data_IF_004853633576
#
_entry.id   IF_004853633576
#
_cell.length_a   1.000
_cell.length_b   1.000
_cell.length_c   1.000
_cell.angle_alpha   90.00
_cell.angle_beta   90.00
_cell.angle_gamma   90.00
#
_symmetry.space_group_name_H-M   'P 1'
#
loop_
_entity.id
_entity.type
_entity.pdbx_description
1 polymer ?
#
# COMPACT_ATOMS: atom_id res chain seq x y z
N UNK A 1 -2.18 20.02 4.88
CA UNK A 1 -3.06 18.91 5.13
C UNK A 1 -3.79 19.46 5.30
N UNK A 2 -5.25 18.29 5.29
CA UNK A 2 -6.41 18.59 4.76
C UNK A 2 -7.49 17.92 6.05
N UNK A 3 -6.99 17.51 7.43
CA UNK A 3 -7.07 16.87 8.97
C UNK A 3 -7.27 15.35 8.97
N UNK A 4 -7.30 14.66 7.75
CA UNK A 4 -7.34 13.44 7.52
C UNK A 4 -5.85 12.85 8.48
N UNK A 5 -6.59 11.68 9.03
CA UNK A 5 -5.44 10.44 9.88
C UNK A 5 -5.23 9.81 8.93
N UNK A 6 -3.65 9.93 8.44
CA UNK A 6 -2.57 9.29 7.58
C UNK A 6 -1.73 8.06 7.81
N UNK A 7 -2.78 6.95 7.42
CA UNK A 7 -1.42 5.48 7.63
C UNK A 7 -0.77 5.16 6.91
N UNK A 8 0.93 5.27 6.53
CA UNK A 8 1.49 4.91 5.63
C UNK A 8 2.44 3.61 5.70
N UNK A 9 2.16 2.67 4.82
CA UNK A 9 2.86 1.27 4.96
C UNK A 9 3.90 1.06 3.51
N UNK A 10 5.22 0.86 4.30
CA UNK A 10 6.36 0.57 3.24
C UNK A 10 7.06 -0.36 3.96
N UNK A 11 7.83 -1.04 2.70
CA UNK A 11 8.34 -2.12 3.34
C UNK A 11 9.85 -1.91 4.01
N UNK A 12 10.46 -0.50 3.58
CA UNK A 12 11.35 0.33 4.63
C UNK A 12 11.07 1.45 4.95
N UNK A 13 11.98 2.39 5.73
CA UNK A 13 11.97 3.58 5.95
C UNK A 13 13.36 4.59 5.56
N UNK A 14 13.93 3.80 4.68
CA UNK A 14 14.91 4.39 3.87
C UNK A 14 14.98 6.11 3.20
N UNK A 15 13.45 5.85 2.42
CA UNK A 15 13.54 7.03 1.50
C UNK A 15 12.49 7.85 2.51
N UNK A 16 11.64 7.81 3.71
CA UNK A 16 10.59 8.09 4.20
C UNK A 16 11.14 9.82 5.15
N UNK A 17 12.01 10.47 4.34
CA UNK A 17 12.72 11.38 5.46
C UNK A 17 11.41 12.57 5.46
N UNK A 18 11.03 12.93 3.78
CA UNK A 18 9.64 13.72 3.91
C UNK A 18 8.21 13.41 5.06
N UNK A 19 8.40 12.14 4.68
CA UNK A 19 6.88 11.35 5.57
C UNK A 19 6.95 11.44 7.29
N UNK A 20 8.20 11.60 7.64
CA UNK A 20 8.91 12.25 9.33
C UNK A 20 8.72 13.99 9.65
N UNK A 21 8.02 14.38 8.69
CA UNK A 21 7.81 15.81 9.01
C UNK A 21 6.53 15.96 9.12
N UNK A 22 5.64 14.66 8.31
CA UNK A 22 3.81 14.92 8.21
C UNK A 22 3.58 14.09 9.60
N UNK A 23 2.36 14.40 9.99
CA UNK A 23 1.61 13.89 11.22
C UNK A 23 1.06 12.96 10.46
N UNK A 24 1.36 11.42 10.64
CA UNK A 24 1.16 10.21 9.75
C UNK A 24 1.53 8.84 10.77
N UNK A 25 1.41 7.82 10.82
CA UNK A 25 1.59 6.54 11.32
C UNK A 25 1.91 5.74 9.87
N UNK A 26 3.74 5.85 10.66
CA UNK A 26 4.01 4.67 9.85
C UNK A 26 4.42 3.39 10.12
N UNK A 27 3.66 2.50 9.51
CA UNK A 27 4.35 0.95 9.54
C UNK A 27 4.86 0.29 8.68
N UNK A 28 5.71 -0.49 9.10
CA UNK A 28 6.78 -1.37 8.27
C UNK A 28 6.30 -2.89 7.91
N UNK A 29 6.11 -2.79 6.81
CA UNK A 29 4.92 -3.81 5.86
C UNK A 29 5.47 -4.27 4.78
N UNK A 30 5.14 -5.13 3.84
CA UNK A 30 5.05 -6.10 2.73
C UNK A 30 4.01 -6.45 2.23
N UNK A 31 3.85 -5.88 1.24
CA UNK A 31 2.50 -7.51 0.05
C UNK A 31 2.63 -8.85 -0.06
N UNK A 32 4.21 -8.76 0.27
CA UNK A 32 4.09 -9.88 0.06
C UNK A 32 4.96 -11.28 1.09
N UNK A 33 4.72 -10.19 2.28
CA UNK A 33 4.93 -11.06 3.95
C UNK A 33 4.03 -10.73 4.50
N UNK A 34 3.52 -11.54 5.81
CA UNK A 34 2.15 -12.04 6.57
C UNK A 34 2.39 -10.53 7.14
N UNK A 35 2.46 -9.14 6.99
CA UNK A 35 1.89 -7.99 7.51
C UNK A 35 0.39 -8.20 7.65
N UNK A 36 0.24 -7.81 9.04
CA UNK A 36 -1.07 -7.98 9.96
C UNK A 36 -2.09 -6.60 8.65
N UNK A 37 -2.45 -6.83 7.74
CA UNK A 37 -3.17 -6.20 6.95
C UNK A 37 -4.79 -5.71 7.19
N UNK A 38 -5.55 -6.64 7.69
CA UNK A 38 -6.83 -6.51 8.45
C UNK A 38 -6.81 -5.96 9.31
N UNK A 39 -5.65 -5.48 10.57
CA UNK A 39 -5.64 -4.58 11.61
C UNK A 39 -5.49 -2.82 10.60
N UNK A 40 -4.94 -2.83 9.82
CA UNK A 40 -4.94 -1.46 8.91
C UNK A 40 -5.99 -1.21 8.16
N UNK A 41 -6.38 -2.47 7.68
CA UNK A 41 -7.64 -1.91 6.67
C UNK A 41 -8.87 -1.82 7.37
N UNK A 42 -9.35 -2.14 8.46
CA UNK A 42 -10.06 -1.58 9.62
C UNK A 42 -10.15 0.10 9.92
N UNK A 43 -11.30 0.73 9.17
CA UNK A 43 -11.40 1.97 9.65
C UNK A 43 -11.19 2.71 8.65
N UNK A 44 -10.56 2.03 7.66
CA UNK A 44 -9.89 2.77 6.35
C UNK A 44 -10.73 2.88 5.28
N UNK A 45 -11.36 4.24 4.90
CA UNK A 45 -12.27 4.42 4.11
C UNK A 45 -11.81 4.69 2.59
N UNK A 46 -10.12 5.04 2.60
CA UNK A 46 -9.26 5.54 1.11
C UNK A 46 -8.07 4.91 1.07
N UNK A 47 -7.95 4.06 0.30
CA UNK A 47 -6.53 3.49 -0.24
C UNK A 47 -5.99 4.00 -1.42
N UNK A 48 -4.65 4.85 -1.08
CA UNK A 48 -3.40 4.97 -2.37
C UNK A 48 -2.40 4.00 -2.45
N UNK A 49 -2.64 3.36 -3.64
CA UNK A 49 -1.83 1.91 -3.91
C UNK A 49 -0.67 2.50 -4.82
N UNK A 50 0.63 2.90 -4.30
CA UNK A 50 1.50 3.64 -4.84
C UNK A 50 3.09 2.10 -4.97
N UNK A 51 2.45 1.01 -4.83
CA UNK A 51 3.67 0.20 -4.81
C UNK A 51 3.80 -0.40 -5.80
N UNK A 52 4.76 -0.62 -6.54
CA UNK A 52 5.26 -1.11 -7.66
C UNK A 52 6.73 -1.37 -8.30
N UNK A 53 7.67 -2.12 -8.34
CA UNK A 53 8.94 -2.34 -9.01
C UNK A 53 8.84 -1.70 -10.05
N UNK A 54 9.86 -0.17 -10.31
CA UNK A 54 10.35 0.11 -11.57
C UNK A 54 11.25 -0.14 -12.45
N UNK A 55 12.02 -0.61 -11.62
CA UNK A 55 13.46 -0.94 -12.30
C UNK A 55 14.13 -2.77 -12.01
N UNK A 56 13.06 -3.60 -12.18
CA UNK A 56 13.19 -5.20 -12.19
C UNK A 56 13.87 -5.35 -13.29
N UNK A 57 15.21 -6.74 -12.63
CA UNK A 57 15.67 -7.50 -13.38
C UNK A 57 15.55 -8.23 -14.74
N UNK A 58 14.06 -8.60 -14.33
CA UNK A 58 13.44 -9.05 -15.55
C UNK A 58 12.13 -9.27 -15.16
N UNK A 59 11.30 -9.51 -16.72
CA UNK A 59 9.59 -9.68 -16.26
C UNK A 59 9.25 -10.72 -15.26
N UNK A 60 9.68 -11.48 -14.46
CA UNK A 60 8.81 -12.17 -13.77
C UNK A 60 9.09 -11.64 -12.43
N UNK A 61 9.66 -10.75 -12.42
CA UNK A 61 9.90 -9.28 -11.12
C UNK A 61 8.97 -8.40 -11.01
N UNK A 62 8.48 -8.20 -12.40
CA UNK A 62 7.40 -7.24 -12.70
C UNK A 62 6.04 -7.56 -12.32
N UNK A 63 6.07 -8.90 -13.36
CA UNK A 63 5.46 -9.50 -12.62
C UNK A 63 4.83 -10.16 -11.09
N UNK A 64 5.85 -10.46 -10.56
CA UNK A 64 5.61 -10.92 -9.11
C UNK A 64 5.12 -9.70 -8.20
N UNK A 65 5.83 -8.70 -8.27
CA UNK A 65 6.22 -7.54 -7.59
C UNK A 65 5.13 -6.27 -7.58
N UNK A 66 4.42 -6.56 -9.16
CA UNK A 66 3.54 -5.20 -9.45
C UNK A 66 2.12 -6.21 -9.48
N UNK A 67 1.77 -7.14 -10.53
CA UNK A 67 0.81 -8.08 -10.68
C UNK A 67 0.22 -8.76 -9.78
N UNK A 68 1.49 -9.84 -9.51
CA UNK A 68 0.72 -10.66 -8.65
C UNK A 68 0.41 -10.03 -6.76
N UNK A 69 1.12 -9.77 -6.21
CA UNK A 69 1.06 -8.32 -5.42
C UNK A 69 0.09 -7.64 -5.03
N UNK A 70 -0.25 -6.70 -6.34
CA UNK A 70 -1.80 -6.09 -6.30
C UNK A 70 -2.87 -6.53 -5.98
N UNK A 71 -2.71 -7.74 -6.83
CA UNK A 71 -4.11 -8.84 -6.96
C UNK A 71 -4.34 -9.02 -5.47
N UNK A 72 -3.53 -9.95 -5.12
CA UNK A 72 -3.35 -10.09 -3.25
C UNK A 72 -3.86 -9.08 -2.32
N UNK A 73 -4.03 -8.06 -2.70
CA UNK A 73 -3.73 -6.69 -1.87
C UNK A 73 -5.04 -6.66 -2.34
N UNK A 74 -5.65 -6.32 -3.42
CA UNK A 74 -7.41 -6.04 -3.88
C UNK A 74 -8.41 -7.25 -3.53
N UNK A 75 -7.73 -8.33 -3.43
CA UNK A 75 -8.78 -9.71 -2.91
C UNK A 75 -9.00 -9.49 -0.95
N UNK A 76 -7.49 -9.00 -0.46
CA UNK A 76 -8.04 -8.63 1.20
C UNK A 76 -8.59 -7.99 1.35
N UNK A 77 -8.50 -6.06 0.42
CA UNK A 77 -9.29 -5.15 0.16
C UNK A 77 -10.86 -5.60 0.55
N UNK A 78 -11.04 -6.24 -0.44
CA UNK A 78 -12.46 -6.71 -1.01
C UNK A 78 -13.37 -7.36 0.44
N UNK A 79 -12.17 -7.85 1.51
CA UNK A 79 -13.11 -8.05 2.93
C UNK A 79 -13.50 -7.00 3.19
N UNK A 80 -12.75 -5.94 2.92
CA UNK A 80 -13.47 -4.72 3.39
C UNK A 80 -14.03 -3.59 2.51
N UNK A 81 -14.93 -4.03 1.72
CA UNK A 81 -15.03 -3.43 0.78
C UNK A 81 -16.48 -2.64 1.20
N UNK A 82 -17.42 -2.81 2.38
CA UNK A 82 -18.14 -2.00 2.91
C UNK A 82 -18.22 -0.90 3.58
N UNK A 83 -16.82 -0.48 4.10
CA UNK A 83 -16.01 0.47 4.37
C UNK A 83 -15.17 1.43 3.80
N UNK A 84 -14.17 0.96 2.92
CA UNK A 84 -13.34 1.56 1.59
C UNK A 84 -14.16 1.55 0.74
N UNK A 85 -14.69 2.96 0.86
CA UNK A 85 -15.71 4.13 -0.60
C UNK A 85 -14.14 4.25 -1.42
N UNK A 86 -13.19 4.81 -1.56
CA UNK A 86 -11.98 4.62 -2.61
C UNK A 86 -10.83 3.65 -2.39
N UNK A 87 -10.75 3.11 -3.69
CA UNK A 87 -9.22 2.33 -3.75
C UNK A 87 -8.37 3.30 -5.27
N UNK A 88 -7.86 3.64 -5.00
CA UNK A 88 -6.95 4.82 -6.10
C UNK A 88 -5.78 3.60 -6.69
N UNK A 89 -5.31 3.11 -7.36
CA UNK A 89 -4.50 2.35 -8.41
C UNK A 89 -3.54 3.53 -8.93
N UNK A 90 -2.04 3.66 -8.77
CA UNK A 90 -1.41 3.94 -9.18
C UNK A 90 -0.59 3.58 -10.13
N UNK A 91 -0.17 3.13 -11.69
CA UNK A 91 0.24 2.65 -12.63
C UNK A 91 0.77 3.14 -12.89
N UNK A 92 1.75 3.01 -14.37
CA UNK A 92 2.61 3.82 -15.47
C UNK A 92 1.67 3.42 -16.94
N UNK A 93 1.96 4.26 -17.86
CA UNK A 93 1.32 3.90 -19.05
C UNK A 93 2.31 2.79 -20.18
#
# INVERSE_FOLDING_TARGET
QNGNEVICVAKDNLNAVVLKSLDITMHLGDLNNGFGWERILDGVEVIYHLAGVTRASNSKQYYEGNYLATKRFVAMCSGFSNKIKRFVLVSSL
#
